data_IF_548629598167
#
_entry.id   IF_548629598167
#
_cell.length_a   1.000
_cell.length_b   1.000
_cell.length_c   1.000
_cell.angle_alpha   90.00
_cell.angle_beta   90.00
_cell.angle_gamma   90.00
#
_symmetry.space_group_name_H-M   'P 1'
#
loop_
_entity.id
_entity.type
_entity.pdbx_description
1 polymer ?
#
# COMPACT_ATOMS: atom_id res chain seq x y z
N UNK A 1 41.16 -64.58 -54.93
CA UNK A 1 40.69 -63.99 -53.46
C UNK A 1 41.62 -62.76 -53.65
N UNK A 2 41.62 -61.52 -53.47
CA UNK A 2 42.75 -60.56 -53.32
C UNK A 2 42.59 -60.16 -51.71
N UNK A 3 43.67 -59.83 -51.54
CA UNK A 3 44.11 -58.63 -50.89
C UNK A 3 45.79 -58.80 -50.14
N UNK A 4 46.77 -57.80 -50.86
CA UNK A 4 47.74 -57.53 -50.12
C UNK A 4 47.87 -55.98 -49.52
N UNK A 5 48.39 -56.12 -48.96
CA UNK A 5 49.53 -54.98 -48.12
C UNK A 5 48.78 -54.57 -47.82
N UNK A 6 49.29 -53.61 -46.04
CA UNK A 6 50.28 -52.59 -45.98
C UNK A 6 50.32 -52.05 -44.26
N UNK A 7 51.66 -52.40 -44.22
CA UNK A 7 51.58 -52.16 -42.76
C UNK A 7 51.72 -50.35 -43.04
N UNK A 8 50.96 -49.65 -41.79
CA UNK A 8 51.36 -48.28 -41.57
C UNK A 8 52.11 -47.89 -40.77
N UNK A 9 53.32 -47.57 -40.93
CA UNK A 9 53.81 -46.55 -39.56
C UNK A 9 53.30 -45.52 -39.32
N UNK A 10 52.86 -45.01 -37.58
CA UNK A 10 52.63 -43.82 -37.79
C UNK A 10 54.14 -42.90 -36.82
N UNK A 11 54.61 -41.98 -37.44
CA UNK A 11 55.55 -41.14 -37.44
C UNK A 11 55.14 -40.33 -35.92
N UNK A 12 55.63 -39.89 -34.79
CA UNK A 12 55.41 -39.26 -33.57
C UNK A 12 55.98 -38.09 -34.06
N UNK A 13 55.81 -37.18 -34.24
CA UNK A 13 56.32 -35.68 -34.68
C UNK A 13 56.31 -34.72 -33.71
N UNK A 14 57.04 -34.30 -32.52
CA UNK A 14 57.06 -33.94 -31.43
C UNK A 14 56.68 -32.10 -32.05
N UNK A 15 55.48 -31.97 -31.00
CA UNK A 15 55.35 -30.23 -31.49
C UNK A 15 55.65 -29.35 -29.70
N UNK A 16 56.67 -29.24 -29.86
CA UNK A 16 56.30 -27.83 -28.79
C UNK A 16 55.90 -26.58 -29.11
N UNK A 17 54.94 -26.41 -29.12
CA UNK A 17 54.20 -24.91 -28.88
C UNK A 17 53.83 -24.20 -27.30
N UNK A 18 54.78 -23.47 -27.22
CA UNK A 18 54.55 -22.15 -25.81
C UNK A 18 53.41 -21.88 -26.21
N UNK A 19 52.02 -22.26 -25.31
CA UNK A 19 50.74 -21.47 -24.97
C UNK A 19 51.06 -21.04 -23.39
N UNK A 20 51.90 -20.45 -23.05
CA UNK A 20 51.73 -19.34 -21.78
C UNK A 20 50.16 -19.28 -22.34
N UNK A 21 48.96 -19.17 -21.69
CA UNK A 21 47.66 -18.63 -22.22
C UNK A 21 47.42 -19.29 -20.71
N UNK A 22 47.86 -18.38 -19.27
CA UNK A 22 47.21 -18.16 -18.17
C UNK A 22 45.54 -18.15 -18.92
N UNK A 23 44.86 -19.27 -19.02
CA UNK A 23 43.11 -19.50 -18.71
C UNK A 23 42.94 -18.85 -17.27
N UNK A 24 43.27 -17.76 -16.87
CA UNK A 24 41.96 -16.96 -15.95
C UNK A 24 40.56 -17.63 -16.73
N UNK A 25 40.45 -18.28 -15.98
CA UNK A 25 39.10 -18.98 -16.20
C UNK A 25 38.85 -18.11 -15.34
N UNK A 26 38.07 -17.06 -15.12
CA UNK A 26 37.37 -16.26 -14.11
C UNK A 26 36.27 -16.94 -14.23
N UNK A 27 35.32 -17.67 -13.08
CA UNK A 27 34.24 -17.88 -13.33
C UNK A 27 33.25 -17.25 -14.21
N UNK A 28 32.33 -17.46 -14.82
CA UNK A 28 31.11 -16.38 -15.17
C UNK A 28 30.75 -16.18 -13.97
N UNK A 29 31.11 -14.65 -13.86
CA UNK A 29 29.94 -13.91 -12.49
C UNK A 29 28.65 -14.35 -12.66
N UNK A 30 28.50 -15.56 -11.87
CA UNK A 30 27.17 -15.91 -12.05
C UNK A 30 26.25 -14.30 -11.70
N UNK A 31 25.31 -14.39 -12.47
CA UNK A 31 24.10 -13.39 -12.86
C UNK A 31 23.38 -14.30 -11.34
N UNK A 32 23.47 -13.77 -10.49
CA UNK A 32 22.69 -14.00 -9.32
C UNK A 32 21.06 -14.26 -9.75
N UNK A 33 20.94 -15.71 -9.90
CA UNK A 33 19.52 -16.59 -10.41
C UNK A 33 18.41 -15.31 -9.71
N UNK A 34 17.81 -14.55 -10.40
CA UNK A 34 16.85 -13.80 -9.87
C UNK A 34 15.71 -14.42 -9.17
N UNK A 35 15.66 -14.63 -7.91
CA UNK A 35 14.98 -14.93 -7.04
C UNK A 35 13.66 -14.77 -7.08
N UNK A 36 13.05 -15.77 -6.67
CA UNK A 36 11.78 -15.73 -6.70
C UNK A 36 10.83 -15.27 -6.66
N UNK A 37 10.82 -14.47 -5.62
CA UNK A 37 10.29 -13.62 -5.10
C UNK A 37 10.57 -11.53 -5.26
N UNK A 38 11.53 -11.86 -5.97
CA UNK A 38 12.35 -11.07 -6.92
C UNK A 38 10.99 -10.89 -8.43
N UNK A 39 10.88 -12.15 -8.82
CA UNK A 39 10.20 -12.18 -10.19
C UNK A 39 8.78 -12.42 -9.56
N UNK A 40 8.40 -12.13 -8.35
CA UNK A 40 6.57 -11.91 -8.40
C UNK A 40 6.22 -10.80 -7.28
N UNK A 41 7.62 -10.17 -7.29
CA UNK A 41 7.40 -8.73 -7.22
C UNK A 41 6.37 -8.20 -7.31
N UNK A 42 5.14 -7.25 -6.46
CA UNK A 42 3.46 -6.75 -6.74
C UNK A 42 2.93 -7.46 -7.33
N UNK A 43 2.65 -9.42 -7.37
CA UNK A 43 1.96 -10.23 -8.29
C UNK A 43 0.62 -10.33 -6.67
N UNK A 44 -0.28 -10.35 -7.47
CA UNK A 44 -1.12 -11.35 -6.82
C UNK A 44 -1.44 -13.08 -7.22
N UNK A 45 -1.41 -13.69 -6.37
CA UNK A 45 -1.20 -14.91 -6.53
C UNK A 45 -1.96 -15.60 -6.11
N UNK A 46 -2.80 -16.64 -6.67
CA UNK A 46 -3.67 -18.21 -6.07
C UNK A 46 -2.84 -19.04 -5.95
N UNK A 47 -3.34 -19.60 -4.62
CA UNK A 47 -2.52 -20.91 -4.07
C UNK A 47 -3.48 -21.89 -4.35
N UNK A 48 -3.01 -23.09 -5.61
CA UNK A 48 -3.46 -23.74 -6.61
C UNK A 48 -4.23 -25.11 -5.06
N UNK A 49 -3.50 -25.49 -4.29
CA UNK A 49 -3.70 -26.50 -3.19
C UNK A 49 -4.39 -26.06 -2.26
N UNK A 50 -4.54 -24.67 -1.64
CA UNK A 50 -4.83 -24.29 -0.56
C UNK A 50 -6.79 -23.44 -0.90
N UNK A 51 -7.75 -24.34 -1.41
CA UNK A 51 -9.11 -23.55 -1.44
C UNK A 51 -9.10 -22.20 -2.31
N UNK A 52 -8.08 -22.19 -3.02
CA UNK A 52 -8.25 -21.04 -3.65
C UNK A 52 -7.69 -19.54 -3.11
N UNK A 53 -6.67 -19.40 -1.81
CA UNK A 53 -6.00 -18.47 -1.23
C UNK A 53 -5.78 -17.53 -2.22
N UNK A 54 -5.92 -16.28 -2.06
CA UNK A 54 -5.06 -15.11 -2.60
C UNK A 54 -3.91 -14.83 -1.93
N UNK A 55 -3.11 -14.58 -2.29
CA UNK A 55 -1.76 -13.37 -1.73
C UNK A 55 -1.35 -12.25 -2.52
N UNK A 56 -1.12 -11.43 -1.97
CA UNK A 56 0.06 -9.83 -2.48
C UNK A 56 1.09 -10.26 -2.25
N UNK A 57 2.29 -9.94 -3.01
CA UNK A 57 3.43 -10.14 -2.44
C UNK A 57 3.79 -8.58 -2.93
N UNK A 58 4.13 -7.93 -1.82
CA UNK A 58 4.51 -6.58 -1.68
C UNK A 58 5.87 -5.95 -2.31
N UNK A 59 5.67 -5.18 -3.30
CA UNK A 59 7.47 -5.35 -3.82
C UNK A 59 8.51 -4.00 -2.99
N UNK A 60 7.66 -3.69 -1.88
CA UNK A 60 8.29 -2.37 -1.01
C UNK A 60 8.93 -3.42 0.26
N UNK A 61 8.28 -4.47 0.79
CA UNK A 61 9.37 -5.17 1.34
C UNK A 61 9.23 -6.92 1.32
N UNK A 62 9.01 -7.06 -0.13
CA UNK A 62 9.50 -8.30 -0.38
C UNK A 62 8.74 -9.62 0.15
N UNK A 63 7.27 -9.14 0.95
CA UNK A 63 6.57 -9.93 1.96
C UNK A 63 5.52 -10.26 1.05
N UNK A 64 4.58 -11.78 1.60
CA UNK A 64 3.44 -11.86 1.25
C UNK A 64 2.56 -12.07 1.63
N UNK A 65 1.31 -11.43 1.82
CA UNK A 65 0.02 -10.90 2.83
C UNK A 65 -0.66 -11.73 2.05
N UNK A 66 -1.18 -12.72 2.73
CA UNK A 66 -2.88 -13.18 2.69
C UNK A 66 -3.92 -12.46 2.28
N UNK A 67 -4.86 -12.46 1.14
CA UNK A 67 -5.63 -11.62 1.13
C UNK A 67 -7.10 -12.46 1.13
N UNK A 68 -7.98 -12.23 1.95
CA UNK A 68 -9.39 -12.52 2.12
C UNK A 68 -10.32 -11.55 2.40
N UNK A 69 -11.39 -11.72 2.43
CA UNK A 69 -12.86 -11.00 2.70
C UNK A 69 -12.75 -9.88 3.57
N UNK A 70 -12.42 -10.52 4.55
CA UNK A 70 -12.31 -10.14 6.17
C UNK A 70 -10.92 -8.79 6.15
N UNK A 71 -9.71 -8.85 5.66
CA UNK A 71 -8.52 -8.38 5.49
C UNK A 71 -8.27 -7.49 4.66
N UNK A 72 -9.02 -7.56 3.43
CA UNK A 72 -8.26 -7.44 2.19
C UNK A 72 -8.25 -5.34 2.11
N UNK A 73 -9.31 -4.71 2.57
CA UNK A 73 -9.26 -3.63 2.24
C UNK A 73 -8.54 -2.72 3.36
N UNK A 74 -8.16 -3.94 4.90
CA UNK A 74 -6.98 -3.29 5.52
C UNK A 74 -5.99 -3.75 5.35
N UNK A 75 -5.35 -4.27 4.65
CA UNK A 75 -4.09 -4.77 3.99
C UNK A 75 -3.78 -3.53 2.69
N UNK A 76 -4.87 -3.58 1.95
CA UNK A 76 -4.59 -2.58 0.56
C UNK A 76 -4.34 -1.06 1.25
N UNK A 77 -4.93 -0.79 2.14
CA UNK A 77 -5.23 0.74 2.99
C UNK A 77 -3.61 0.88 3.81
N UNK A 78 -3.22 -0.12 4.00
CA UNK A 78 -2.16 -0.13 4.74
C UNK A 78 -0.78 -0.29 4.19
N UNK A 79 -0.66 -1.07 2.87
CA UNK A 79 0.54 -1.05 1.77
C UNK A 79 0.24 -0.01 0.43
N UNK A 80 -0.94 0.75 0.68
CA UNK A 80 -1.42 1.55 -0.77
C UNK A 80 -0.58 2.64 -0.82
N UNK A 81 0.58 3.16 -1.65
CA UNK A 81 0.79 4.42 -1.91
C UNK A 81 -0.14 5.45 -2.41
N UNK A 82 0.09 6.58 -2.12
CA UNK A 82 -0.98 7.76 -2.12
C UNK A 82 -0.89 8.34 -3.29
N UNK A 83 -2.04 8.47 -4.19
CA UNK A 83 -1.70 8.87 -5.75
C UNK A 83 -2.57 10.08 -6.00
N UNK A 84 -2.24 10.99 -6.99
CA UNK A 84 -2.94 12.22 -7.44
C UNK A 84 -4.22 11.65 -8.48
N UNK A 85 -5.25 12.49 -8.61
CA UNK A 85 -6.06 11.93 -10.14
C UNK A 85 -5.40 12.36 -11.08
N UNK A 86 -4.68 13.16 -11.13
CA UNK A 86 -3.63 13.59 -12.39
C UNK A 86 -2.75 12.40 -13.15
N UNK A 87 -1.85 11.96 -12.15
CA UNK A 87 -1.21 10.93 -11.84
C UNK A 87 -1.74 9.52 -12.54
N UNK A 88 -3.02 9.69 -11.72
CA UNK A 88 -3.70 7.96 -11.83
C UNK A 88 -4.22 7.67 -13.24
N UNK A 89 -4.72 9.12 -13.79
CA UNK A 89 -5.27 8.86 -15.18
C UNK A 89 -4.56 8.66 -16.39
N UNK A 90 -3.01 8.90 -16.05
CA UNK A 90 -1.91 8.35 -16.52
C UNK A 90 -1.50 7.06 -17.05
N UNK A 91 -2.50 6.21 -15.98
CA UNK A 91 -2.28 4.73 -15.97
C UNK A 91 -3.64 4.05 -16.85
N UNK A 92 -3.48 3.16 -17.98
CA UNK A 92 -4.46 2.56 -18.31
C UNK A 92 -5.57 1.56 -17.54
N UNK A 93 -6.67 2.00 -17.88
CA UNK A 93 -7.65 1.25 -17.18
C UNK A 93 -8.12 0.15 -18.30
N UNK A 94 -8.63 -1.14 -17.71
CA UNK A 94 -9.64 -2.10 -18.56
C UNK A 94 -11.36 -1.38 -17.91
N UNK A 95 -11.67 -1.07 -19.46
CA UNK A 95 -13.19 -0.76 -19.47
C UNK A 95 -14.30 -1.71 -18.93
N UNK A 96 -13.87 -2.81 -18.89
CA UNK A 96 -14.29 -4.21 -18.14
C UNK A 96 -14.75 -4.07 -16.48
N UNK A 97 -14.09 -3.20 -16.09
CA UNK A 97 -14.35 -2.96 -14.71
C UNK A 97 -14.45 -1.88 -14.33
N UNK A 98 -15.13 -1.17 -15.21
CA UNK A 98 -15.58 0.72 -14.96
C UNK A 98 -16.83 0.37 -14.44
N UNK A 99 -17.52 0.88 -13.51
CA UNK A 99 -18.65 0.54 -12.95
C UNK A 99 -19.55 1.77 -14.27
N UNK A 100 -20.55 0.62 -14.66
CA UNK A 100 -21.49 1.49 -15.96
C UNK A 100 -22.14 2.98 -15.44
N UNK A 101 -22.03 3.18 -14.01
CA UNK A 101 -23.33 4.47 -13.91
C UNK A 101 -22.23 5.56 -13.03
N UNK A 102 -20.87 5.48 -12.95
CA UNK A 102 -19.80 6.01 -12.09
C UNK A 102 -20.07 7.54 -13.25
N UNK A 103 -19.89 8.75 -12.73
CA UNK A 103 -19.35 9.92 -13.66
C UNK A 103 -18.28 10.17 -11.89
N UNK A 104 -17.07 10.43 -12.53
CA UNK A 104 -16.10 10.59 -11.32
C UNK A 104 -15.52 11.79 -10.94
N UNK A 105 -15.89 12.90 -12.88
CA UNK A 105 -15.76 14.15 -12.37
C UNK A 105 -16.69 14.75 -12.36
N UNK A 106 -18.32 14.50 -12.45
CA UNK A 106 -19.38 15.22 -12.61
C UNK A 106 -19.37 15.88 -13.72
N UNK A 107 -18.91 15.65 -15.04
CA UNK A 107 -19.51 16.23 -16.24
C UNK A 107 -20.57 16.23 -16.69
N UNK A 108 -21.36 14.90 -16.43
CA UNK A 108 -22.57 14.69 -16.99
C UNK A 108 -21.69 13.41 -18.00
N UNK A 109 -20.90 12.42 -18.28
CA UNK A 109 -20.29 11.45 -18.97
C UNK A 109 -20.20 10.71 -18.18
N UNK A 110 -20.41 9.55 -18.41
CA UNK A 110 -20.13 8.59 -17.42
C UNK A 110 -18.96 7.80 -17.75
N UNK A 111 -18.08 7.48 -16.42
CA UNK A 111 -16.83 7.03 -16.77
C UNK A 111 -16.90 5.67 -17.74
N UNK A 112 -17.59 4.96 -17.98
CA UNK A 112 -17.46 3.93 -19.14
C UNK A 112 -17.46 4.53 -20.57
N UNK A 113 -18.05 5.72 -20.65
CA UNK A 113 -18.28 6.27 -21.99
C UNK A 113 -17.24 7.09 -22.12
N UNK A 114 -16.68 7.36 -21.19
CA UNK A 114 -15.50 8.37 -21.01
C UNK A 114 -14.29 7.29 -21.58
N UNK A 115 -14.03 6.27 -21.05
CA UNK A 115 -13.06 4.94 -20.95
C UNK A 115 -13.11 4.89 -22.66
N UNK A 116 -14.19 4.51 -22.94
CA UNK A 116 -14.22 3.76 -24.20
C UNK A 116 -13.92 4.94 -25.52
N UNK A 117 -14.13 6.33 -25.07
CA UNK A 117 -13.71 7.25 -26.21
C UNK A 117 -12.39 7.43 -26.36
N UNK A 118 -11.86 7.36 -24.52
CA UNK A 118 -10.07 7.75 -24.39
C UNK A 118 -10.25 9.13 -23.75
N UNK A 119 -11.58 9.52 -22.83
CA UNK A 119 -11.16 11.07 -22.53
C UNK A 119 -10.62 10.53 -20.54
N UNK A 120 -10.57 11.43 -20.02
CA UNK A 120 -10.03 11.35 -18.52
C UNK A 120 -11.51 11.28 -18.01
N UNK A 121 -11.01 10.32 -16.92
CA UNK A 121 -12.34 10.16 -15.88
C UNK A 121 -12.62 10.86 -14.52
N UNK A 122 -10.85 12.29 -14.66
CA UNK A 122 -10.98 12.88 -13.47
C UNK A 122 -10.61 14.15 -13.80
N UNK A 123 -10.87 14.89 -15.21
CA UNK A 123 -11.06 16.02 -15.56
C UNK A 123 -10.70 15.99 -17.01
N UNK A 124 -10.89 16.93 -17.91
CA UNK A 124 -11.30 17.72 -19.05
C UNK A 124 -10.35 17.03 -20.23
N UNK A 125 -10.94 16.58 -20.92
CA UNK A 125 -9.93 16.36 -22.47
C UNK A 125 -9.58 14.47 -22.68
N UNK A 126 -8.76 14.50 -23.47
CA UNK A 126 -8.21 13.15 -23.75
C UNK A 126 -7.30 12.34 -22.53
N UNK A 127 -7.62 11.03 -22.27
CA UNK A 127 -6.48 10.47 -21.32
C UNK A 127 -5.17 11.16 -22.25
N UNK A 128 -4.19 10.99 -21.15
CA UNK A 128 -2.97 11.39 -21.59
C UNK A 128 -2.21 9.90 -21.18
N UNK A 129 -1.78 8.84 -21.28
CA UNK A 129 -1.17 7.55 -20.43
C UNK A 129 0.32 7.76 -21.00
N UNK A 130 1.37 7.83 -19.33
CA UNK A 130 2.23 8.21 -19.61
C UNK A 130 3.26 6.48 -19.21
N UNK A 131 4.09 5.89 -20.26
CA UNK A 131 4.61 4.18 -19.55
C UNK A 131 5.43 4.55 -18.60
N UNK A 132 5.72 5.58 -17.87
CA UNK A 132 7.23 6.07 -17.05
C UNK A 132 6.78 5.56 -15.48
N UNK A 133 5.55 6.59 -15.55
CA UNK A 133 4.38 6.14 -14.48
C UNK A 133 3.57 4.66 -14.07
N UNK A 134 3.26 4.01 -15.02
CA UNK A 134 2.99 2.85 -15.33
C UNK A 134 3.85 2.02 -14.96
N UNK A 135 5.45 2.06 -15.25
CA UNK A 135 6.56 1.17 -15.48
C UNK A 135 6.58 1.35 -13.79
N UNK A 136 6.40 2.83 -13.23
CA UNK A 136 7.04 2.42 -12.05
C UNK A 136 6.26 2.27 -10.99
N UNK A 137 4.45 2.48 -10.85
CA UNK A 137 3.77 2.08 -10.11
C UNK A 137 3.44 0.54 -10.07
N UNK A 138 3.84 -0.36 -11.43
CA UNK A 138 3.49 -2.11 -11.41
C UNK A 138 3.54 -2.69 -10.28
N UNK A 139 2.66 -3.46 -9.98
CA UNK A 139 2.16 -4.25 -9.11
C UNK A 139 2.08 -3.10 -7.47
N UNK A 140 1.77 -2.16 -7.51
CA UNK A 140 1.92 -1.37 -6.40
C UNK A 140 0.05 -1.33 -6.52
N UNK A 141 -0.52 -1.38 -4.88
CA UNK A 141 -1.90 -0.83 -4.23
C UNK A 141 -1.36 0.92 -4.28
N UNK A 142 -2.13 1.61 -4.81
CA UNK A 142 -2.79 2.79 -4.93
C UNK A 142 -3.77 3.22 -4.15
N UNK A 143 -3.83 4.36 -3.64
CA UNK A 143 -4.78 5.13 -2.56
C UNK A 143 -4.87 6.17 -3.11
N UNK A 144 -5.98 6.70 -3.79
CA UNK A 144 -6.55 7.84 -4.71
C UNK A 144 -6.88 9.34 -3.55
N UNK A 145 -5.83 10.07 -3.99
CA UNK A 145 -5.59 10.76 -2.51
C UNK A 145 -7.00 12.30 -2.75
N UNK A 146 -7.51 12.64 -4.06
CA UNK A 146 -7.84 13.49 -4.29
C UNK A 146 -9.71 13.17 -4.13
N UNK A 147 -9.82 12.13 -4.08
CA UNK A 147 -11.33 11.67 -4.19
C UNK A 147 -11.80 11.16 -2.87
N UNK A 148 -12.45 9.90 -2.89
CA UNK A 148 -13.36 9.16 -1.91
C UNK A 148 -12.40 8.08 -1.04
N UNK A 149 -11.15 8.23 -1.61
CA UNK A 149 -10.17 7.38 -1.04
C UNK A 149 -10.04 5.55 -1.42
N UNK A 150 -10.43 5.72 -2.92
CA UNK A 150 -10.51 4.43 -3.84
C UNK A 150 -9.19 3.66 -3.52
N UNK A 151 -9.27 2.23 -3.74
CA UNK A 151 -8.01 1.66 -3.83
C UNK A 151 -7.72 0.98 -5.38
N UNK A 152 -6.58 1.27 -5.74
CA UNK A 152 -6.48 0.97 -7.08
C UNK A 152 -4.74 -0.29 -7.43
N UNK A 153 -5.24 -1.11 -7.70
CA UNK A 153 -4.54 -2.22 -8.10
C UNK A 153 -3.59 -1.70 -9.67
N UNK A 154 -1.90 -1.85 -9.94
CA UNK A 154 -1.58 -1.50 -10.93
C UNK A 154 -1.28 -3.09 -11.56
N UNK A 155 -1.81 -3.38 -12.28
CA UNK A 155 -1.41 -5.51 -12.97
C UNK A 155 0.46 -5.00 -13.50
N UNK A 156 0.89 -5.58 -13.13
CA UNK A 156 2.41 -5.73 -13.92
C UNK A 156 2.32 -6.52 -15.31
N UNK A 157 0.96 -7.07 -15.25
CA UNK A 157 1.09 -8.24 -16.33
C UNK A 157 0.31 -7.41 -17.66
N UNK A 158 -0.42 -6.57 -17.51
CA UNK A 158 -1.21 -6.13 -18.68
C UNK A 158 -1.21 -4.08 -18.39
N UNK A 159 0.23 -4.03 -17.42
CA UNK A 159 0.03 -2.10 -16.86
C UNK A 159 -1.31 -1.79 -16.69
N UNK A 160 -2.27 -2.01 -16.18
CA UNK A 160 -3.68 -1.28 -16.33
C UNK A 160 -3.84 -1.55 -14.84
N UNK A 161 -4.32 -0.09 -14.34
CA UNK A 161 -5.22 0.12 -13.39
C UNK A 161 -6.56 -0.54 -13.08
N UNK A 162 -6.92 -1.48 -11.99
CA UNK A 162 -8.19 -1.66 -11.59
C UNK A 162 -8.14 -1.23 -10.27
N UNK A 163 -9.51 -0.16 -10.15
CA UNK A 163 -10.31 -0.69 -8.78
C UNK A 163 -10.60 -1.75 -7.96
N UNK A 164 -10.48 -1.48 -6.65
CA UNK A 164 -10.44 -2.35 -5.35
C UNK A 164 -11.10 -1.75 -4.84
N UNK A 165 -12.36 -2.56 -4.09
CA UNK A 165 -13.16 -2.60 -3.38
C UNK A 165 -13.91 -3.78 -2.41
N UNK A 166 -14.26 -3.57 -1.45
CA UNK A 166 -15.23 -4.84 -0.31
C UNK A 166 -15.62 -5.57 -1.47
N UNK A 167 -16.17 -5.30 -2.34
CA UNK A 167 -17.29 -6.44 -3.35
C UNK A 167 -16.83 -6.52 -4.55
N UNK A 168 -15.70 -6.64 -4.89
CA UNK A 168 -14.84 -6.68 -5.86
C UNK A 168 -13.54 -7.64 -5.36
N UNK A 169 -12.98 -6.84 -4.66
CA UNK A 169 -11.20 -7.42 -4.02
C UNK A 169 -11.11 -9.14 -4.45
N UNK A 170 -11.65 -9.79 -3.92
CA UNK A 170 -11.30 -11.28 -4.32
C UNK A 170 -11.88 -11.56 -5.31
N UNK A 171 -12.49 -11.83 -6.17
CA UNK A 171 -12.93 -12.40 -7.55
C UNK A 171 -12.13 -11.47 -8.36
N UNK A 172 -11.87 -10.12 -8.57
CA UNK A 172 -10.90 -9.01 -8.83
C UNK A 172 -9.38 -10.19 -9.22
N UNK A 173 -9.43 -10.08 -7.70
CA UNK A 173 -7.94 -11.02 -7.63
C UNK A 173 -7.65 -12.39 -8.20
N UNK A 174 -9.09 -13.16 -7.74
CA UNK A 174 -8.73 -14.77 -7.87
C UNK A 174 -8.56 -14.60 -10.09
N UNK A 175 -8.97 -13.19 -10.91
CA UNK A 175 -8.98 -12.99 -12.08
C UNK A 175 -7.69 -12.66 -12.40
N UNK A 176 -6.90 -11.99 -11.62
CA UNK A 176 -5.69 -11.34 -11.89
C UNK A 176 -4.66 -12.22 -11.80
N UNK A 177 -4.82 -12.88 -10.76
CA UNK A 177 -3.50 -13.82 -9.77
C UNK A 177 -2.56 -14.59 -10.92
N UNK A 178 -1.67 -15.14 -10.71
CA UNK A 178 -0.92 -16.32 -11.12
C UNK A 178 -1.11 -17.30 -10.26
N UNK A 179 -1.43 -18.69 -10.59
CA UNK A 179 -1.00 -19.77 -10.04
C UNK A 179 0.28 -19.85 -8.92
N UNK A 180 0.17 -20.41 -8.07
CA UNK A 180 1.23 -20.61 -7.13
C UNK A 180 1.61 -21.73 -6.50
N UNK A 181 2.12 -22.98 -6.61
CA UNK A 181 2.48 -24.07 -5.43
C UNK A 181 2.88 -23.78 -4.00
N UNK A 182 2.27 -24.22 -3.29
CA UNK A 182 2.71 -24.57 -1.78
C UNK A 182 3.90 -24.36 -1.75
N UNK A 183 5.28 -25.12 -2.60
CA UNK A 183 6.31 -24.87 -2.51
C UNK A 183 7.14 -23.71 -2.95
N UNK A 184 6.78 -23.30 -4.05
CA UNK A 184 7.08 -21.63 -4.58
C UNK A 184 6.34 -20.80 -3.50
N UNK A 185 5.66 -20.62 -2.94
CA UNK A 185 5.00 -19.87 -1.89
C UNK A 185 6.04 -19.64 -0.49
N UNK A 186 6.55 -21.02 -0.31
CA UNK A 186 7.14 -20.91 1.06
C UNK A 186 8.52 -20.14 0.89
N UNK A 187 8.80 -20.51 -0.34
CA UNK A 187 10.08 -19.26 -0.84
C UNK A 187 10.08 -17.53 -0.81
N UNK A 188 9.14 -17.25 -1.02
CA UNK A 188 8.29 -15.79 -0.01
C UNK A 188 8.53 -15.90 1.07
N UNK A 189 8.62 -14.57 1.83
CA UNK A 189 9.01 -14.47 3.34
C UNK A 189 7.06 -14.02 3.65
N UNK A 190 6.55 -14.18 4.26
CA UNK A 190 5.00 -14.60 5.29
C UNK A 190 5.43 -12.68 5.60
N UNK A 191 4.29 -11.56 5.67
CA UNK A 191 4.27 -10.80 6.49
C UNK A 191 3.99 -11.33 8.21
N UNK A 192 5.01 -11.04 8.56
CA UNK A 192 5.13 -11.20 9.97
C UNK A 192 3.62 -10.25 11.16
N UNK A 193 2.87 -11.07 10.98
CA UNK A 193 1.50 -11.00 12.30
C UNK A 193 2.19 -11.39 13.79
N UNK A 194 2.84 -9.89 14.12
CA UNK A 194 3.32 -10.18 15.30
C UNK A 194 1.77 -9.85 16.42
N UNK A 195 1.04 -11.24 16.01
CA UNK A 195 0.75 -11.60 18.01
C UNK A 195 1.32 -11.60 19.04
N UNK A 196 1.74 -10.30 19.52
CA UNK A 196 1.87 -9.96 20.98
C UNK A 196 1.04 -10.22 21.93
N UNK A 197 0.74 -11.14 23.06
CA UNK A 197 -0.03 -10.81 23.96
C UNK A 197 0.69 -10.31 25.13
N UNK A 198 0.23 -8.58 24.72
CA UNK A 198 0.78 -7.83 25.82
C UNK A 198 0.01 -8.06 27.43
N UNK A 199 1.07 -8.11 28.27
CA UNK A 199 0.52 -8.19 29.77
C UNK A 199 0.85 -6.53 29.61
N UNK A 200 -0.10 -5.97 30.71
CA UNK A 200 0.27 -4.75 30.75
C UNK A 200 1.13 -3.88 31.48
N UNK A 201 2.19 -2.97 30.98
CA UNK A 201 2.50 -1.91 32.14
C UNK A 201 1.95 -1.25 32.58
N UNK A 202 1.89 -1.32 34.18
CA UNK A 202 1.63 -0.02 34.87
C UNK A 202 2.75 1.07 34.75
N UNK A 203 2.27 2.12 34.09
CA UNK A 203 3.24 3.03 33.79
C UNK A 203 2.43 4.11 34.34
N UNK A 204 3.24 5.05 35.64
CA UNK A 204 3.15 5.80 36.18
C UNK A 204 3.55 7.21 35.47
N UNK A 205 2.59 8.38 35.98
CA UNK A 205 3.00 9.46 35.57
C UNK A 205 3.95 10.21 35.60
N UNK A 206 5.03 10.94 35.12
CA UNK A 206 6.29 11.61 35.18
C UNK A 206 6.03 12.56 34.34
N UNK A 207 5.89 13.74 34.09
CA UNK A 207 5.66 15.10 32.97
C UNK A 207 7.54 14.74 32.31
N UNK A 208 7.57 15.18 31.42
CA UNK A 208 8.88 15.26 30.91
C UNK A 208 9.07 16.79 31.32
N UNK A 209 10.66 17.01 31.77
CA UNK A 209 11.00 18.66 31.90
C UNK A 209 11.60 19.42 30.31
N UNK A 210 11.12 20.61 29.94
CA UNK A 210 11.79 21.20 29.40
C UNK A 210 12.03 21.61 28.04
N UNK A 211 11.05 23.05 27.59
CA UNK A 211 11.90 23.78 26.83
C UNK A 211 11.84 23.67 25.22
N UNK A 212 10.72 24.24 24.72
CA UNK A 212 10.76 23.78 22.87
C UNK A 212 11.05 26.01 23.04
N UNK A 213 12.21 26.25 22.57
CA UNK A 213 13.03 27.22 21.86
C UNK A 213 11.87 27.66 21.05
N UNK A 214 12.13 29.40 20.85
CA UNK A 214 11.29 29.92 19.65
C UNK A 214 10.39 29.36 18.81
N UNK A 215 9.30 28.70 18.65
CA UNK A 215 8.76 28.63 17.41
C UNK A 215 7.97 29.80 16.80
N UNK A 216 8.32 29.59 15.38
CA UNK A 216 6.98 30.62 15.04
C UNK A 216 5.84 31.05 15.52
N UNK A 217 5.82 32.33 15.64
CA UNK A 217 3.88 32.55 16.13
C UNK A 217 3.26 31.94 14.74
N UNK A 218 2.07 31.19 14.76
CA UNK A 218 1.49 30.36 13.81
C UNK A 218 0.77 31.84 12.96
N UNK A 219 0.43 31.59 12.00
CA UNK A 219 -0.61 32.67 11.58
C UNK A 219 -2.20 32.66 12.50
N UNK A 220 -2.33 34.18 13.07
CA UNK A 220 -4.22 33.95 13.54
C UNK A 220 -5.22 33.53 12.79
N UNK A 221 -5.30 32.36 12.92
CA UNK A 221 -6.31 31.22 12.50
C UNK A 221 -7.58 31.75 13.30
N UNK A 222 -8.51 31.82 13.18
CA UNK A 222 -10.07 31.95 13.44
C UNK A 222 -10.85 30.63 13.36
N UNK A 223 -10.43 29.97 14.05
CA UNK A 223 -11.17 28.43 13.39
C UNK A 223 -12.97 28.98 14.22
N UNK A 224 -13.56 28.79 12.85
CA UNK A 224 -15.33 28.52 12.87
C UNK A 224 -15.49 27.23 13.48
N UNK A 225 -16.13 26.70 14.71
CA UNK A 225 -16.77 25.46 14.75
C UNK A 225 -17.90 25.30 14.03
N UNK A 226 -17.67 23.79 13.06
CA UNK A 226 -19.15 23.76 12.49
C UNK A 226 -19.24 22.24 12.54
N UNK A 227 -20.59 22.36 13.42
CA UNK A 227 -21.21 21.25 13.71
C UNK A 227 -20.98 19.88 12.73
N UNK A 228 -20.96 18.36 13.11
CA UNK A 228 -21.31 17.68 12.36
C UNK A 228 -22.51 17.49 11.82
N UNK A 229 -22.85 17.58 10.50
CA UNK A 229 -24.30 17.12 9.88
C UNK A 229 -23.91 15.65 9.88
N UNK A 230 -25.68 15.31 10.20
CA UNK A 230 -26.02 14.24 11.35
C UNK A 230 -25.87 13.16 10.47
N UNK A 231 -24.55 11.91 10.79
CA UNK A 231 -24.51 11.19 10.36
C UNK A 231 -25.04 10.24 11.85
N UNK A 232 -25.64 9.42 12.23
CA UNK A 232 -26.23 8.72 12.97
C UNK A 232 -24.73 7.82 13.53
N UNK A 233 -24.70 7.63 14.88
CA UNK A 233 -23.30 6.83 15.50
C UNK A 233 -22.71 6.36 15.18
N UNK A 234 -21.48 6.98 14.99
CA UNK A 234 -20.45 6.28 14.00
C UNK A 234 -19.51 5.41 15.23
N UNK A 235 -19.22 4.30 14.97
CA UNK A 235 -19.02 3.24 15.97
C UNK A 235 -17.29 3.46 15.95
N UNK A 236 -16.97 2.74 16.89
CA UNK A 236 -15.32 3.05 17.11
C UNK A 236 -14.51 2.61 16.04
N UNK A 237 -14.86 2.31 15.05
CA UNK A 237 -14.23 1.44 13.91
C UNK A 237 -14.35 2.58 12.84
N UNK A 238 -15.65 3.39 12.70
CA UNK A 238 -15.52 4.02 11.77
C UNK A 238 -15.71 5.62 11.98
N UNK A 239 -14.92 5.72 12.95
CA UNK A 239 -14.23 7.46 13.63
C UNK A 239 -12.86 7.27 12.84
N UNK A 240 -12.23 6.47 13.28
CA UNK A 240 -10.93 6.02 12.86
C UNK A 240 -10.80 6.61 10.92
N UNK A 241 -11.59 5.71 10.00
CA UNK A 241 -11.21 6.12 9.17
C UNK A 241 -11.80 6.98 8.51
N UNK A 242 -13.14 7.83 9.22
CA UNK A 242 -13.23 9.41 8.56
C UNK A 242 -12.40 9.78 9.06
N UNK A 243 -11.91 9.98 10.21
CA UNK A 243 -10.98 11.35 10.20
C UNK A 243 -9.18 11.33 9.57
N UNK A 244 -9.14 9.83 9.48
CA UNK A 244 -7.88 9.61 8.16
C UNK A 244 -8.33 10.36 7.21
N UNK A 245 -9.38 10.56 6.60
CA UNK A 245 -10.10 10.50 5.45
C UNK A 245 -9.99 12.36 5.38
N UNK A 246 -10.81 12.98 6.65
CA UNK A 246 -11.04 14.23 6.61
C UNK A 246 -9.59 15.07 6.43
N UNK A 247 -8.26 13.99 7.36
CA UNK A 247 -6.78 14.77 7.67
C UNK A 247 -6.27 14.72 6.01
N UNK A 248 -6.49 13.46 5.44
CA UNK A 248 -5.65 13.47 4.09
C UNK A 248 -6.56 14.90 3.40
N UNK A 249 -7.42 15.26 3.32
CA UNK A 249 -8.04 16.13 2.46
C UNK A 249 -7.80 17.25 3.29
N UNK A 250 -7.05 17.65 3.87
CA UNK A 250 -7.04 18.81 4.73
C UNK A 250 -7.68 19.59 4.93
N UNK A 251 -9.36 18.59 5.60
CA UNK A 251 -10.32 19.64 6.01
C UNK A 251 -10.44 19.94 7.73
N UNK A 252 -10.60 21.52 7.23
CA UNK A 252 -11.07 21.95 9.08
C UNK A 252 -12.59 21.31 10.13
N UNK A 253 -13.14 20.20 9.02
CA UNK A 253 -13.73 19.62 9.87
C UNK A 253 -13.00 17.87 10.68
N UNK A 254 -12.02 17.76 10.15
CA UNK A 254 -11.29 16.60 10.76
C UNK A 254 -11.32 16.75 11.93
N UNK A 255 -11.03 18.22 13.01
CA UNK A 255 -11.01 17.89 14.35
C UNK A 255 -12.01 17.95 14.79
N UNK A 256 -13.69 17.61 14.14
CA UNK A 256 -14.94 17.27 14.56
C UNK A 256 -14.64 15.45 14.95
N UNK A 257 -14.02 14.96 14.64
CA UNK A 257 -13.59 13.52 14.55
C UNK A 257 -12.89 13.53 15.63
N UNK A 258 -12.41 14.90 16.74
CA UNK A 258 -11.51 14.38 17.66
C UNK A 258 -12.15 15.00 19.11
N UNK A 259 -11.88 14.07 20.45
CA UNK A 259 -12.55 15.16 21.28
C UNK A 259 -11.86 16.34 21.48
N UNK A 260 -12.94 17.28 22.30
CA UNK A 260 -12.57 18.51 22.35
C UNK A 260 -11.30 18.91 22.86
N UNK A 261 -10.84 18.39 24.16
CA UNK A 261 -10.01 18.29 24.84
C UNK A 261 -8.46 18.13 23.70
N UNK A 262 -8.63 17.67 22.13
CA UNK A 262 -7.46 17.95 21.61
C UNK A 262 -7.47 18.37 20.32
N UNK A 263 -8.91 18.61 20.03
CA UNK A 263 -9.09 19.33 18.64
C UNK A 263 -8.18 20.79 18.66
N UNK A 264 -7.75 21.51 19.98
CA UNK A 264 -6.87 22.81 19.26
C UNK A 264 -5.63 22.13 18.30
N UNK A 265 -5.20 21.13 19.22
CA UNK A 265 -3.42 20.37 19.12
C UNK A 265 -3.74 19.94 17.39
N UNK A 266 -4.62 19.26 17.17
CA UNK A 266 -5.05 18.57 15.79
C UNK A 266 -5.08 19.59 14.19
N UNK A 267 -5.92 20.61 15.27
CA UNK A 267 -5.76 21.91 13.65
C UNK A 267 -4.76 22.76 13.82
N UNK A 268 -3.85 22.53 14.92
CA UNK A 268 -2.52 23.34 14.88
C UNK A 268 -1.20 22.01 13.90
N UNK A 269 -1.45 20.67 14.13
CA UNK A 269 -1.06 19.70 13.77
C UNK A 269 -1.07 20.08 12.36
N UNK A 270 -2.13 20.04 11.81
CA UNK A 270 -2.61 19.99 10.23
C UNK A 270 -2.20 21.40 9.69
N UNK A 271 -2.01 21.92 10.59
CA UNK A 271 -1.49 23.20 9.98
C UNK A 271 -0.78 23.60 9.63
N UNK A 272 0.06 23.31 10.29
CA UNK A 272 1.60 23.26 10.01
C UNK A 272 2.19 21.84 8.74
N UNK A 273 1.30 21.04 8.61
CA UNK A 273 1.93 19.63 7.44
C UNK A 273 1.24 20.19 6.37
N UNK A 274 1.98 20.05 5.21
CA UNK A 274 1.68 20.24 4.34
C UNK A 274 0.94 18.94 3.56
N UNK A 275 0.47 19.09 2.32
CA UNK A 275 -0.07 18.09 1.75
C UNK A 275 0.04 16.55 1.83
N UNK A 276 1.72 16.72 1.85
CA UNK A 276 2.47 14.95 1.75
C UNK A 276 2.87 14.63 3.55
N UNK A 277 2.82 15.57 4.66
CA UNK A 277 2.67 15.52 6.29
C UNK A 277 1.23 15.18 6.18
N UNK A 278 -0.09 15.51 5.96
CA UNK A 278 -1.30 15.49 5.76
C UNK A 278 -1.25 13.82 5.44
N UNK A 279 -0.74 13.39 4.21
CA UNK A 279 -1.47 12.42 3.95
C UNK A 279 -0.44 11.15 4.63
N UNK A 280 0.68 11.74 5.02
CA UNK A 280 1.37 10.23 5.97
C UNK A 280 0.70 10.41 7.42
N UNK A 281 0.29 11.19 7.73
CA UNK A 281 -0.69 11.35 8.91
C UNK A 281 -1.86 10.93 8.96
N UNK A 282 -2.80 11.01 7.89
CA UNK A 282 -3.92 10.49 7.68
C UNK A 282 -3.77 8.87 7.43
N UNK A 283 -2.52 8.34 6.05
CA UNK A 283 -2.47 7.00 6.53
C UNK A 283 -2.13 5.84 7.53
N UNK A 284 -0.92 6.88 8.25
CA UNK A 284 -1.04 6.25 9.72
C UNK A 284 -2.23 5.73 10.37
N UNK A 285 -2.92 6.76 10.38
CA UNK A 285 -4.40 6.54 11.42
C UNK A 285 -5.34 5.18 10.75
N UNK A 286 -5.23 5.62 9.22
CA UNK A 286 -6.09 4.25 8.34
C UNK A 286 -5.38 2.89 8.70
N UNK A 287 -3.96 3.05 8.92
CA UNK A 287 -3.08 1.45 9.24
C UNK A 287 -3.53 0.90 10.64
N UNK A 288 -4.04 1.72 11.33
CA UNK A 288 -4.22 1.34 12.70
C UNK A 288 -5.03 0.13 12.58
N UNK A 289 -4.79 -1.15 13.52
CA UNK A 289 -5.52 -2.24 13.83
C UNK A 289 -5.98 -2.33 15.60
N UNK A 290 -7.37 -2.56 15.28
CA UNK A 290 -8.08 -2.80 17.15
C UNK A 290 -6.88 -3.96 17.78
N UNK A 291 -6.39 -3.09 18.64
CA UNK A 291 -5.86 -3.83 20.23
C UNK A 291 -6.57 -4.48 21.44
N UNK A 292 -7.77 -3.05 21.80
CA UNK A 292 -7.98 -3.27 23.00
C UNK A 292 -9.65 -2.73 22.39
N UNK A 293 -10.90 -3.42 23.30
CA UNK A 293 -11.76 -2.64 22.90
C UNK A 293 -12.77 -3.49 24.59
N UNK A 294 -13.68 -1.93 25.01
CA UNK A 294 -14.16 -2.11 25.84
C UNK A 294 -15.55 -1.07 25.27
N UNK A 295 -16.94 -0.95 26.40
CA UNK A 295 -18.08 -0.23 26.04
C UNK A 295 -17.92 1.05 26.13
N UNK A 296 -16.31 1.59 26.72
CA UNK A 296 -16.42 3.09 26.51
C UNK A 296 -15.67 3.49 26.11
N UNK A 297 -14.13 2.63 25.62
CA UNK A 297 -13.21 2.97 24.70
C UNK A 297 -12.46 1.80 24.32
N UNK A 298 -12.04 2.48 22.85
CA UNK A 298 -11.24 1.46 21.97
C UNK A 298 -10.02 1.99 21.60
N UNK A 299 -9.22 1.05 21.52
CA UNK A 299 -7.61 1.20 21.18
C UNK A 299 -7.26 0.50 19.79
N UNK A 300 -6.45 1.69 18.88
CA UNK A 300 -6.20 1.38 17.98
C UNK A 300 -4.79 1.38 17.86
N UNK A 301 -3.61 0.16 17.33
CA UNK A 301 -2.45 0.32 17.30
C UNK A 301 -1.64 0.67 15.52
N UNK A 302 -0.86 1.52 15.28
CA UNK A 302 -0.10 0.87 14.39
C UNK A 302 1.51 0.70 14.99
N UNK A 303 2.58 0.64 14.08
CA UNK A 303 4.32 0.60 13.59
C UNK A 303 4.69 1.51 12.87
N UNK A 304 5.59 1.98 13.55
CA UNK A 304 6.39 3.57 12.67
C UNK A 304 7.79 3.07 12.82
N UNK A 305 8.57 2.91 12.01
CA UNK A 305 9.96 2.80 11.89
C UNK A 305 10.16 3.97 12.47
N UNK A 306 10.79 4.66 13.57
CA UNK A 306 11.79 5.83 14.04
C UNK A 306 12.93 5.11 14.66
N UNK A 307 14.16 5.80 13.93
CA UNK A 307 15.50 5.83 13.98
C UNK A 307 16.10 3.78 14.23
N UNK A 308 15.78 3.71 13.44
CA UNK A 308 15.63 2.25 13.02
C UNK A 308 14.77 1.33 14.28
N UNK A 309 14.18 1.19 14.70
CA UNK A 309 13.21 1.18 15.58
C UNK A 309 12.29 1.09 15.51
N UNK A 310 11.08 -0.17 15.82
CA UNK A 310 9.62 -0.62 15.36
C UNK A 310 9.13 0.39 17.01
N UNK A 311 8.10 1.56 16.76
CA UNK A 311 7.70 2.34 17.88
C UNK A 311 6.03 2.41 17.33
N UNK A 312 5.41 1.80 18.79
CA UNK A 312 4.23 1.51 18.59
C UNK A 312 3.71 2.87 18.58
N UNK A 313 2.44 3.30 17.75
CA UNK A 313 1.53 4.50 18.04
C UNK A 313 0.27 3.90 18.54
N UNK A 314 0.04 4.48 19.53
CA UNK A 314 -1.54 3.91 19.90
C UNK A 314 -2.82 5.12 20.06
N UNK A 315 -3.84 5.09 19.22
CA UNK A 315 -4.66 5.61 19.30
C UNK A 315 -6.09 5.29 20.13
N UNK A 316 -6.90 6.66 20.63
CA UNK A 316 -8.01 6.08 22.00
C UNK A 316 -9.10 6.83 21.26
N UNK A 317 -10.30 5.56 21.46
CA UNK A 317 -11.90 6.05 20.87
C UNK A 317 -12.00 6.45 21.85
N UNK A 318 -13.11 7.16 22.10
CA UNK A 318 -14.05 7.57 23.05
C UNK A 318 -15.10 7.64 23.16
N UNK A 319 -16.09 6.85 23.64
CA UNK A 319 -18.02 6.63 23.63
C UNK A 319 -17.36 8.25 24.68
N UNK A 320 -18.69 9.37 24.00
CA UNK A 320 -19.01 10.52 24.10
C UNK A 320 -20.11 10.35 25.23
N UNK A 321 -20.54 11.16 26.19
CA UNK A 321 -21.81 11.22 27.13
C UNK A 321 -23.09 11.07 25.95
N UNK A 322 -23.11 11.88 25.13
CA UNK A 322 -24.16 11.76 24.13
C UNK A 322 -23.87 10.37 22.70
N UNK A 323 -23.08 9.84 23.24
CA UNK A 323 -23.07 8.27 22.38
C UNK A 323 -21.94 8.36 21.42
N UNK A 324 -21.82 9.57 21.24
CA UNK A 324 -20.67 9.31 19.97
C UNK A 324 -19.38 9.20 20.21
N UNK A 325 -18.58 8.41 19.21
CA UNK A 325 -17.13 8.02 19.51
C UNK A 325 -16.44 9.24 18.74
N UNK A 326 -15.39 9.32 19.41
CA UNK A 326 -14.02 10.36 19.15
C UNK A 326 -12.72 9.94 19.56
N UNK A 327 -11.85 10.50 18.54
CA UNK A 327 -10.80 10.12 18.66
C UNK A 327 -10.10 10.92 20.21
N UNK A 328 -9.95 10.34 21.05
CA UNK A 328 -8.94 11.58 21.95
C UNK A 328 -7.42 11.94 22.28
N UNK A 329 -6.83 11.01 21.03
CA UNK A 329 -5.49 11.82 20.71
C UNK A 329 -4.79 11.83 19.25
N UNK A 330 -3.59 11.80 18.82
CA UNK A 330 -3.24 11.35 17.04
C UNK A 330 -1.50 11.77 17.40
#
# INVERSE_FOLDING_TARGET
MTFLKKQKTIVITTFVLLFSCFLVFSPPKSLAADSLTARLRGRLLLQAQSRGQVWYVNPIDDRRYEVNAENALSIFRALALGITNDDLEKIPTDTNFINAKVDSDGDGYLDIVEAVNGYNLFGPGKAIFDKKITTRLRGRLLLQAQNHGQIWYVNPVDDRKYEVNAANALPLFRQLALGITDADLSEISPATVTTEVSETPKVSETSPPGGFGNLPTPPSYTYTYLPRQNDNAASAGTVMSAAASAIRGGNAQATAYFTPAVRKAIAYTMGVLDSSGLLILGNLLSSATLTSSNTTGVVYATHVLFNGQNVTVSFYVQKQPDGSWLLANL
#
